data_IF_955925612372
#
_entry.id   IF_955925612372
#
_cell.length_a   1.000
_cell.length_b   1.000
_cell.length_c   1.000
_cell.angle_alpha   90.00
_cell.angle_beta   90.00
_cell.angle_gamma   90.00
#
_symmetry.space_group_name_H-M   'P 1'
#
loop_
_entity.id
_entity.type
_entity.pdbx_description
1 polymer ?
#
# COMPACT_ATOMS: atom_id res chain seq x y z
N UNK A 1 -0.16 10.38 20.94
CA UNK A 1 0.32 9.10 20.80
C UNK A 1 -0.25 8.26 19.46
N UNK A 2 -1.14 8.94 18.93
CA UNK A 2 -2.08 7.95 18.13
C UNK A 2 -2.05 8.45 16.49
N UNK A 3 -1.73 9.49 16.01
CA UNK A 3 -1.74 10.44 15.13
C UNK A 3 -0.81 9.49 14.19
N UNK A 4 0.99 9.43 14.32
CA UNK A 4 1.70 8.77 13.43
C UNK A 4 1.29 6.96 13.42
N UNK A 5 0.89 6.54 14.28
CA UNK A 5 0.05 4.96 13.87
C UNK A 5 -0.92 5.03 12.84
N UNK A 6 -2.06 5.83 13.53
CA UNK A 6 -3.08 5.78 12.22
C UNK A 6 -2.52 6.20 10.46
N UNK A 7 -0.98 6.95 10.55
CA UNK A 7 -0.63 7.05 9.10
C UNK A 7 0.00 6.18 8.52
N UNK A 8 0.52 4.94 9.54
CA UNK A 8 1.24 3.48 8.93
C UNK A 8 0.48 2.79 9.43
N UNK A 9 -1.07 2.53 9.65
CA UNK A 9 -2.20 2.10 9.22
C UNK A 9 -2.83 2.19 8.30
N UNK A 10 -3.09 3.59 8.12
CA UNK A 10 -3.29 3.74 6.59
C UNK A 10 -2.64 3.48 5.52
N UNK A 11 -1.55 4.02 4.91
CA UNK A 11 -0.63 3.53 4.36
C UNK A 11 -0.73 1.89 4.09
N UNK A 12 -0.15 1.48 4.81
CA UNK A 12 -0.04 -0.35 4.84
C UNK A 12 -1.34 -1.02 4.65
N UNK A 13 -2.38 -0.52 5.13
CA UNK A 13 -3.55 -1.36 4.41
C UNK A 13 -4.45 -0.79 3.31
N UNK A 14 -3.96 0.33 2.81
CA UNK A 14 -4.28 0.81 1.74
C UNK A 14 -3.36 -0.04 0.45
N UNK A 15 -2.22 -0.30 0.15
CA UNK A 15 -1.25 -1.01 -0.08
C UNK A 15 -1.66 -2.32 0.24
N UNK A 16 -1.86 -3.10 1.60
CA UNK A 16 -2.81 -4.26 1.04
C UNK A 16 -3.92 -4.31 0.61
N UNK A 17 -4.91 -3.45 0.41
CA UNK A 17 -6.10 -3.41 -0.51
C UNK A 17 -5.92 -3.35 -1.82
N UNK A 18 -4.36 -2.48 -2.48
CA UNK A 18 -3.95 -2.65 -3.59
C UNK A 18 -3.56 -4.11 -3.70
N UNK A 19 -3.01 -4.66 -2.92
CA UNK A 19 -2.38 -5.55 -3.50
C UNK A 19 -2.98 -6.95 -3.48
N UNK A 20 -4.05 -7.03 -2.80
CA UNK A 20 -5.62 -7.92 -3.03
C UNK A 20 -6.17 -7.90 -4.31
N UNK A 21 -6.12 -6.70 -5.07
CA UNK A 21 -6.78 -6.05 -6.01
C UNK A 21 -6.05 -6.72 -7.26
N UNK A 22 -4.09 -7.04 -7.63
CA UNK A 22 -3.26 -7.61 -7.86
C UNK A 22 -3.50 -8.57 -8.11
N UNK A 23 -3.47 -9.62 -6.71
CA UNK A 23 -4.27 -10.78 -6.70
C UNK A 23 -5.27 -11.44 -7.22
N UNK A 24 -6.65 -10.97 -7.14
CA UNK A 24 -7.41 -11.07 -7.89
C UNK A 24 -7.62 -10.89 -9.30
N UNK A 25 -6.29 -9.86 -9.72
CA UNK A 25 -6.09 -9.47 -11.36
C UNK A 25 -5.44 -11.01 -12.04
N UNK A 26 -4.35 -10.91 -11.36
CA UNK A 26 -3.80 -12.32 -11.83
C UNK A 26 -4.54 -13.58 -11.94
N UNK A 27 -5.48 -13.67 -11.14
CA UNK A 27 -6.55 -14.86 -10.93
C UNK A 27 -7.81 -15.08 -11.90
N UNK A 28 -7.86 -13.60 -12.07
CA UNK A 28 -9.11 -13.12 -13.09
C UNK A 28 -8.71 -12.04 -13.40
N UNK A 29 -8.62 -11.77 -14.99
CA UNK A 29 -7.87 -10.43 -15.16
C UNK A 29 -9.29 -9.81 -15.72
N UNK A 30 -9.10 -8.58 -14.66
CA UNK A 30 -10.48 -7.65 -15.00
C UNK A 30 -10.17 -5.88 -15.19
N UNK A 31 -8.54 -5.88 -14.99
CA UNK A 31 -8.27 -4.42 -15.25
C UNK A 31 -7.45 -4.34 -16.57
N UNK A 32 -7.31 -3.35 -17.03
CA UNK A 32 -6.63 -3.02 -18.81
C UNK A 32 -5.57 -2.82 -17.79
N UNK A 33 -4.30 -3.44 -18.79
CA UNK A 33 -2.69 -2.95 -18.71
C UNK A 33 -2.51 -2.09 -17.62
N UNK A 34 -3.02 -0.48 -18.24
CA UNK A 34 -2.69 0.52 -17.37
C UNK A 34 -3.66 0.71 -16.15
N UNK A 35 -4.64 -0.18 -15.54
CA UNK A 35 -4.90 0.16 -14.84
C UNK A 35 -4.43 -0.71 -13.90
N UNK A 36 -3.51 -2.02 -14.39
CA UNK A 36 -2.77 -3.25 -13.36
C UNK A 36 -1.57 -1.95 -13.15
N UNK A 37 -0.98 -1.65 -13.93
CA UNK A 37 -0.02 -0.67 -13.49
C UNK A 37 0.15 0.13 -13.05
N UNK A 38 -0.92 0.83 -12.48
CA UNK A 38 -1.48 2.01 -11.79
C UNK A 38 -2.19 1.51 -10.69
N UNK A 39 -2.55 0.33 -10.21
CA UNK A 39 -2.86 -0.27 -8.68
C UNK A 39 -1.34 -0.57 -8.41
N UNK A 40 -0.63 -1.85 -8.97
CA UNK A 40 0.68 -1.81 -9.14
C UNK A 40 1.63 -1.02 -8.20
N UNK A 41 1.87 0.53 -8.98
CA UNK A 41 2.44 1.35 -8.71
C UNK A 41 2.09 2.08 -7.53
N UNK A 42 0.61 2.40 -7.20
CA UNK A 42 -0.14 2.44 -5.76
C UNK A 42 0.42 1.52 -4.43
N UNK A 43 0.01 0.29 -5.03
CA UNK A 43 0.32 -0.26 -3.86
C UNK A 43 2.00 -0.96 -3.47
N UNK A 44 2.92 -0.46 -4.52
CA UNK A 44 4.35 -0.15 -4.07
C UNK A 44 4.50 1.44 -3.11
N UNK A 45 3.73 2.10 -3.56
CA UNK A 45 4.15 3.35 -3.24
C UNK A 45 3.62 3.74 -1.99
N UNK A 46 2.63 3.16 -1.32
CA UNK A 46 1.53 2.65 0.00
C UNK A 46 2.76 2.00 0.96
N UNK A 47 3.40 0.96 0.33
CA UNK A 47 3.81 0.04 1.17
C UNK A 47 5.42 0.59 1.61
N UNK A 48 5.83 1.25 0.30
CA UNK A 48 7.15 2.43 0.88
C UNK A 48 6.80 3.23 1.97
N UNK A 49 6.02 4.37 1.82
CA UNK A 49 5.72 5.01 2.60
C UNK A 49 5.03 4.97 3.86
N UNK A 50 4.22 3.39 3.87
CA UNK A 50 3.98 3.22 5.15
C UNK A 50 5.47 2.53 6.07
N UNK A 51 6.16 1.92 5.07
CA UNK A 51 7.42 1.58 5.72
C UNK A 51 8.24 2.93 6.51
N UNK A 52 8.38 3.66 5.67
CA UNK A 52 9.41 4.67 6.10
C UNK A 52 8.00 5.37 7.10
N UNK A 53 7.11 5.69 7.32
CA UNK A 53 6.04 6.08 8.76
C UNK A 53 5.94 5.32 9.36
N UNK A 54 6.42 3.83 9.30
CA UNK A 54 7.04 2.78 10.80
C UNK A 54 8.06 2.46 11.21
N UNK A 55 9.18 2.38 10.21
CA UNK A 55 10.58 3.62 11.08
C UNK A 55 10.48 4.63 11.83
N UNK A 56 9.90 5.95 11.30
CA UNK A 56 9.88 7.29 12.24
C UNK A 56 8.98 6.73 13.58
N UNK A 57 7.61 6.31 13.28
CA UNK A 57 7.25 5.97 14.75
C UNK A 57 7.62 4.76 15.59
N UNK A 58 8.48 3.70 15.32
CA UNK A 58 9.30 3.04 15.89
C UNK A 58 10.21 3.38 16.43
N UNK A 59 11.43 4.37 15.43
CA UNK A 59 12.72 4.42 15.89
C UNK A 59 12.82 5.92 16.22
N UNK A 60 11.84 7.17 16.20
CA UNK A 60 11.61 8.37 16.32
C UNK A 60 12.27 9.59 15.51
N UNK A 61 13.00 9.03 14.29
CA UNK A 61 13.63 9.50 13.50
C UNK A 61 13.05 10.86 12.94
#
# INVERSE_FOLDING_TARGET
>A
MSEPLLIVILFLGTGFALSLIQDAHLKKPFLSRMGFTLVSVGSFCFFLLGSFASMKFLFGF
#
